data_IF_508391838968
#
_entry.id   IF_508391838968
#
_cell.length_a   1.000
_cell.length_b   1.000
_cell.length_c   1.000
_cell.angle_alpha   90.00
_cell.angle_beta   90.00
_cell.angle_gamma   90.00
#
_symmetry.space_group_name_H-M   'P 1'
#
loop_
_entity.id
_entity.type
_entity.pdbx_description
1 polymer ?
#
# COMPACT_ATOMS: atom_id res chain seq x y z
N UNK A 1 40.44 15.81 -3.56
CA UNK A 1 39.21 15.65 -3.35
C UNK A 1 38.63 16.38 -4.57
N UNK A 2 38.16 15.60 -5.64
CA UNK A 2 37.18 16.90 -6.79
C UNK A 2 36.18 16.76 -6.12
N UNK A 3 35.83 18.08 -6.23
CA UNK A 3 34.51 18.41 -5.72
C UNK A 3 33.39 18.63 -7.34
N UNK A 4 32.78 18.03 -7.01
CA UNK A 4 31.94 17.88 -8.24
C UNK A 4 30.57 18.87 -7.62
N UNK A 5 30.86 19.98 -7.85
CA UNK A 5 28.75 20.87 -8.23
C UNK A 5 28.32 20.61 -9.11
N UNK A 6 27.37 20.41 -8.94
CA UNK A 6 26.09 20.24 -9.68
C UNK A 6 25.31 21.51 -9.42
N UNK A 7 24.89 22.11 -10.37
CA UNK A 7 23.55 22.98 -10.10
C UNK A 7 22.62 22.41 -10.96
N UNK A 8 21.73 22.24 -10.12
CA UNK A 8 20.35 22.16 -11.02
C UNK A 8 19.14 22.88 -10.76
N UNK A 9 19.06 23.97 -11.97
CA UNK A 9 18.35 24.92 -12.45
C UNK A 9 16.49 23.92 -12.84
N UNK A 10 15.38 24.06 -11.99
CA UNK A 10 14.22 23.31 -12.36
C UNK A 10 14.41 21.93 -12.24
N UNK A 11 13.81 21.97 -11.05
CA UNK A 11 13.14 20.22 -10.92
C UNK A 11 11.67 20.52 -11.42
N UNK A 12 11.10 20.44 -12.88
CA UNK A 12 10.44 19.98 -13.96
C UNK A 12 9.45 18.90 -13.78
N UNK A 13 7.97 18.75 -14.01
CA UNK A 13 7.61 17.78 -13.95
C UNK A 13 8.09 16.72 -15.37
N UNK A 14 8.63 15.82 -14.85
CA UNK A 14 8.74 14.69 -15.39
C UNK A 14 8.00 13.50 -15.01
N UNK A 15 7.83 12.59 -16.31
CA UNK A 15 7.20 11.36 -16.02
C UNK A 15 8.03 10.01 -15.68
N UNK A 16 7.95 9.14 -14.75
CA UNK A 16 8.71 8.03 -13.95
C UNK A 16 9.22 7.44 -15.12
N UNK A 17 8.27 6.87 -16.47
CA UNK A 17 8.77 6.69 -17.89
C UNK A 17 9.62 6.98 -18.43
N UNK A 18 10.40 8.23 -18.21
CA UNK A 18 11.42 8.65 -18.79
C UNK A 18 12.64 8.37 -18.00
N UNK A 19 12.57 7.29 -17.30
CA UNK A 19 13.71 6.94 -16.29
C UNK A 19 15.31 7.17 -16.41
N UNK A 20 15.78 7.77 -17.53
CA UNK A 20 16.51 8.12 -18.56
C UNK A 20 17.74 9.31 -17.61
N UNK A 21 17.25 10.35 -16.57
CA UNK A 21 17.86 11.31 -15.94
C UNK A 21 18.22 10.58 -14.67
N UNK A 22 19.20 9.73 -14.85
CA UNK A 22 20.26 9.58 -13.61
C UNK A 22 21.28 10.45 -12.99
N UNK A 23 21.09 10.81 -12.06
CA UNK A 23 22.26 11.89 -11.71
C UNK A 23 23.56 10.70 -11.17
N UNK A 24 24.52 10.51 -12.17
CA UNK A 24 25.85 9.84 -12.17
C UNK A 24 26.59 10.15 -11.20
N UNK A 25 26.85 9.80 -10.15
CA UNK A 25 28.27 10.42 -8.88
C UNK A 25 29.29 8.93 -9.11
N UNK A 26 30.13 8.96 -8.00
CA UNK A 26 31.29 8.05 -8.02
C UNK A 26 31.77 7.65 -6.45
N UNK A 27 31.84 6.74 -5.78
CA UNK A 27 32.48 6.27 -4.75
C UNK A 27 33.10 6.86 -4.05
N UNK A 28 33.21 7.72 -3.15
CA UNK A 28 34.34 8.51 -2.45
C UNK A 28 34.24 10.33 -2.95
N UNK A 29 33.31 10.43 -3.80
CA UNK A 29 32.97 11.74 -4.23
C UNK A 29 32.35 12.47 -2.96
N UNK A 30 32.50 14.08 -2.59
CA UNK A 30 31.85 15.08 -2.03
C UNK A 30 31.30 15.83 -2.81
N UNK A 31 29.62 15.42 -2.86
CA UNK A 31 28.96 15.89 -3.95
C UNK A 31 28.00 16.75 -3.09
N UNK A 32 27.59 18.01 -3.79
CA UNK A 32 26.91 18.89 -3.50
C UNK A 32 25.98 19.39 -4.51
N UNK A 33 24.53 19.63 -3.88
CA UNK A 33 23.15 19.61 -4.51
C UNK A 33 23.20 21.29 -4.28
N UNK A 34 23.00 22.09 -5.09
CA UNK A 34 21.83 23.33 -4.67
C UNK A 34 20.46 23.50 -5.73
N UNK A 35 19.46 23.11 -4.86
CA UNK A 35 18.08 22.98 -5.03
C UNK A 35 17.44 24.45 -5.34
N UNK A 36 16.27 25.33 -6.54
CA UNK A 36 16.19 26.44 -6.66
C UNK A 36 14.84 25.77 -6.72
N UNK A 37 13.86 26.84 -6.31
CA UNK A 37 12.99 26.26 -5.94
C UNK A 37 12.48 28.04 -6.86
N UNK A 38 10.80 27.53 -7.96
CA UNK A 38 10.92 28.61 -9.02
C UNK A 38 9.32 28.40 -8.86
N UNK A 39 9.31 27.49 -7.43
CA UNK A 39 7.36 27.47 -7.60
C UNK A 39 6.60 28.41 -5.75
N UNK A 40 5.48 28.41 -5.75
CA UNK A 40 4.62 28.95 -4.66
C UNK A 40 4.98 27.88 -3.73
N UNK A 41 5.07 26.45 -3.73
CA UNK A 41 5.06 25.85 -3.13
C UNK A 41 6.44 25.38 -2.39
N UNK A 42 5.99 24.86 -0.89
CA UNK A 42 7.04 24.09 -0.27
C UNK A 42 7.53 22.52 -1.71
N UNK A 43 8.76 22.39 -1.24
CA UNK A 43 9.20 21.24 -1.92
C UNK A 43 10.20 20.31 -0.50
N UNK A 44 9.81 19.54 0.31
CA UNK A 44 10.74 18.47 1.02
C UNK A 44 11.05 17.56 0.47
N UNK A 45 12.41 17.48 -0.44
CA UNK A 45 13.33 16.69 -0.67
C UNK A 45 14.01 15.77 0.15
N UNK A 46 13.67 14.27 -0.19
CA UNK A 46 14.54 13.39 0.52
C UNK A 46 15.45 12.47 0.03
N UNK A 47 16.44 12.23 0.04
CA UNK A 47 17.63 11.68 -0.36
C UNK A 47 17.37 9.95 0.12
N UNK A 48 17.60 9.02 0.07
CA UNK A 48 17.81 7.66 0.20
C UNK A 48 18.96 7.17 0.44
N UNK A 49 19.43 6.39 1.31
CA UNK A 49 20.69 5.77 1.67
C UNK A 49 21.76 6.95 2.08
N UNK A 50 21.49 8.14 2.20
CA UNK A 50 22.63 8.93 2.60
C UNK A 50 21.79 9.97 3.51
N UNK A 51 22.96 10.47 4.12
CA UNK A 51 22.92 11.67 5.12
C UNK A 51 23.54 12.62 4.23
N UNK A 52 22.95 14.46 4.13
CA UNK A 52 23.61 15.23 3.71
C UNK A 52 23.63 16.43 4.98
N UNK A 53 24.59 17.42 4.52
CA UNK A 53 24.80 18.78 5.57
C UNK A 53 23.84 19.71 4.86
N UNK A 54 23.03 20.28 5.24
CA UNK A 54 22.46 21.57 4.89
C UNK A 54 23.32 23.06 5.10
N UNK A 55 23.83 23.18 3.97
CA UNK A 55 24.94 24.30 3.95
C UNK A 55 24.19 25.70 4.61
N UNK A 56 24.00 25.87 5.59
CA UNK A 56 23.50 27.00 5.91
C UNK A 56 24.52 28.48 6.68
N UNK A 57 25.64 28.02 6.51
CA UNK A 57 26.51 29.05 6.86
C UNK A 57 27.40 28.36 8.04
N UNK A 58 26.75 27.57 8.93
CA UNK A 58 27.31 27.21 10.10
C UNK A 58 28.66 26.16 10.15
N UNK A 59 29.05 25.98 9.11
CA UNK A 59 30.30 24.97 8.57
C UNK A 59 29.93 23.90 9.23
N UNK A 60 30.65 23.58 10.20
CA UNK A 60 30.78 21.80 10.72
C UNK A 60 29.56 21.40 11.26
N UNK A 61 29.29 22.75 11.93
CA UNK A 61 27.83 23.02 12.87
C UNK A 61 26.43 22.42 11.63
N UNK A 62 26.86 22.67 10.97
CA UNK A 62 25.94 22.28 9.78
C UNK A 62 24.92 21.21 9.77
N UNK A 63 23.59 21.26 9.83
CA UNK A 63 22.72 19.78 10.22
C UNK A 63 22.96 19.04 9.93
N UNK A 64 23.04 17.81 10.05
CA UNK A 64 23.11 16.33 9.25
C UNK A 64 21.62 16.20 8.86
N UNK A 65 21.01 15.56 7.91
CA UNK A 65 19.83 15.58 7.38
C UNK A 65 19.61 14.63 6.36
N UNK A 66 18.68 13.60 6.41
CA UNK A 66 18.10 13.29 4.66
C UNK A 66 16.79 13.44 4.48
N UNK A 67 16.35 14.79 4.84
CA UNK A 67 15.27 15.25 4.08
C UNK A 67 15.11 16.53 4.11
N UNK A 68 15.12 17.82 3.33
CA UNK A 68 15.40 18.90 3.01
C UNK A 68 13.92 19.94 2.90
N UNK A 69 13.32 20.71 3.29
CA UNK A 69 12.72 21.48 2.74
C UNK A 69 13.04 22.67 1.93
N UNK A 70 12.81 22.55 0.32
CA UNK A 70 13.03 24.26 -0.12
C UNK A 70 11.71 24.69 -0.02
N UNK A 71 11.79 25.95 0.41
CA UNK A 71 10.95 27.07 0.62
C UNK A 71 10.40 27.53 -0.40
N UNK A 72 9.27 28.03 -0.68
CA UNK A 72 8.93 28.66 -2.21
C UNK A 72 9.93 29.95 -2.57
N UNK A 73 10.01 30.10 -4.25
CA UNK A 73 11.04 30.98 -4.57
C UNK A 73 12.70 31.41 -3.28
N UNK A 74 12.79 30.21 -3.29
CA UNK A 74 13.83 30.19 -2.12
C UNK A 74 15.10 28.85 -2.97
N UNK A 75 16.27 28.89 -2.22
CA UNK A 75 17.16 27.59 -2.46
C UNK A 75 17.62 27.16 -1.39
N UNK A 76 18.18 26.08 -1.40
CA UNK A 76 18.86 25.43 -0.13
C UNK A 76 20.18 24.77 -1.07
N UNK A 77 21.24 24.64 -0.24
CA UNK A 77 22.33 23.70 -0.78
C UNK A 77 22.90 22.77 0.16
N UNK A 78 23.04 21.23 -0.38
CA UNK A 78 23.14 20.11 0.82
C UNK A 78 24.50 19.65 0.37
N UNK A 79 25.54 18.90 1.28
CA UNK A 79 26.86 18.06 0.97
C UNK A 79 26.43 16.78 1.25
N UNK A 80 27.06 16.26 0.72
CA UNK A 80 27.03 14.70 1.27
C UNK A 80 28.23 13.90 0.55
N UNK A 81 29.20 12.79 1.33
CA UNK A 81 30.16 12.37 0.84
C UNK A 81 29.20 11.18 0.09
N UNK A 82 29.60 10.48 -0.99
CA UNK A 82 29.17 9.65 -1.71
C UNK A 82 29.69 7.89 -1.14
N UNK A 83 29.25 7.86 -0.31
CA UNK A 83 29.83 5.89 0.37
C UNK A 83 29.33 5.22 0.68
N UNK A 84 28.13 5.23 -0.25
CA UNK A 84 27.58 4.21 -0.41
C UNK A 84 27.37 2.92 -1.77
N UNK A 85 26.70 2.58 -2.80
CA UNK A 85 26.77 1.34 -3.88
C UNK A 85 25.00 1.51 -4.30
N UNK A 86 25.27 1.22 -5.58
CA UNK A 86 23.76 0.98 -6.14
C UNK A 86 23.23 2.38 -6.35
N UNK A 87 21.73 2.22 -6.95
CA UNK A 87 21.08 3.11 -6.97
C UNK A 87 20.46 3.67 -6.05
N UNK A 88 19.79 4.49 -5.71
CA UNK A 88 19.33 5.32 -4.26
C UNK A 88 17.98 5.93 -5.09
N UNK A 89 17.19 6.63 -5.08
CA UNK A 89 15.84 7.01 -4.81
C UNK A 89 16.06 8.58 -4.33
N UNK A 90 15.76 9.47 -5.11
CA UNK A 90 15.48 11.01 -4.24
C UNK A 90 14.71 11.52 -5.01
N UNK A 91 13.58 12.09 -4.08
CA UNK A 91 12.11 12.63 -4.62
C UNK A 91 11.87 13.80 -3.86
N UNK A 92 10.79 14.52 -4.02
CA UNK A 92 9.89 15.20 -3.61
C UNK A 92 9.28 14.31 -2.17
N UNK A 93 9.12 14.55 -1.04
CA UNK A 93 8.18 14.03 -0.18
C UNK A 93 6.89 14.05 0.02
N UNK A 94 6.06 15.13 -0.67
CA UNK A 94 5.10 15.42 -1.55
C UNK A 94 4.89 14.67 -2.31
N UNK A 95 3.78 13.33 -1.97
CA UNK A 95 3.39 12.22 -2.94
C UNK A 95 2.53 12.69 -3.86
N UNK A 96 2.04 13.85 -4.01
CA UNK A 96 1.35 14.44 -5.72
C UNK A 96 2.51 15.15 -6.09
N UNK A 97 3.67 15.35 -5.98
CA UNK A 97 4.52 15.83 -6.46
C UNK A 97 5.65 14.65 -7.05
N UNK A 98 6.21 14.04 -6.13
CA UNK A 98 6.36 12.85 -6.72
C UNK A 98 5.65 11.97 -7.47
N UNK A 99 4.82 11.85 -7.20
CA UNK A 99 3.74 11.08 -8.36
C UNK A 99 3.82 11.98 -9.72
N UNK A 100 4.21 13.10 -9.81
CA UNK A 100 4.25 14.12 -10.57
C UNK A 100 5.58 13.70 -11.11
N UNK A 101 6.31 13.04 -11.45
CA UNK A 101 7.70 12.84 -11.72
C UNK A 101 9.09 14.20 -10.92
N UNK A 102 8.68 14.42 -9.46
CA UNK A 102 9.46 15.41 -8.45
C UNK A 102 10.54 14.20 -8.25
N UNK A 103 10.60 13.29 -9.05
CA UNK A 103 12.04 12.40 -8.53
C UNK A 103 12.98 11.57 -9.38
N UNK A 104 14.39 11.19 -8.62
CA UNK A 104 15.56 11.42 -9.37
C UNK A 104 16.11 9.84 -9.07
N UNK A 105 17.02 9.11 -9.55
CA UNK A 105 17.80 8.12 -9.27
C UNK A 105 19.15 8.83 -9.05
N UNK A 106 19.53 8.43 -8.01
CA UNK A 106 21.80 8.71 -7.77
C UNK A 106 22.24 7.41 -8.37
N UNK A 107 22.76 7.09 -8.76
CA UNK A 107 23.64 6.01 -9.56
C UNK A 107 24.82 6.20 -9.27
N UNK A 108 25.30 5.20 -8.73
CA UNK A 108 27.33 4.96 -8.30
C UNK A 108 27.73 4.40 -9.80
N UNK A 109 28.59 5.13 -10.46
CA UNK A 109 28.94 4.70 -11.99
C UNK A 109 29.22 3.60 -12.03
N UNK A 110 30.50 2.53 -10.85
CA UNK A 110 30.86 1.96 -10.87
C UNK A 110 30.31 0.13 -10.67
N UNK A 111 29.00 0.89 -10.12
CA UNK A 111 27.69 -0.62 -10.14
C UNK A 111 26.97 -0.78 -11.32
N UNK A 112 27.19 -0.43 -12.48
CA UNK A 112 26.40 -0.48 -13.67
C UNK A 112 26.19 -2.25 -13.95
N UNK A 113 27.34 -2.73 -13.54
CA UNK A 113 26.32 -4.31 -13.75
C UNK A 113 25.03 -4.42 -12.55
N UNK A 114 24.11 -3.93 -13.07
CA UNK A 114 22.88 -4.39 -12.55
C UNK A 114 22.80 -5.72 -12.85
N UNK A 115 22.55 -6.81 -12.26
CA UNK A 115 22.23 -7.93 -12.18
C UNK A 115 20.88 -7.98 -12.59
N UNK A 116 21.62 -8.41 -14.00
CA UNK A 116 19.86 -8.62 -14.86
C UNK A 116 18.82 -9.33 -14.21
N UNK A 117 18.92 -10.70 -13.33
CA UNK A 117 18.36 -11.06 -12.62
C UNK A 117 17.91 -10.19 -11.24
N UNK A 118 18.15 -9.36 -10.80
CA UNK A 118 17.78 -8.36 -10.34
C UNK A 118 16.82 -7.43 -11.11
N UNK A 119 16.95 -7.03 -12.45
CA UNK A 119 16.16 -6.45 -12.96
C UNK A 119 15.09 -6.84 -13.49
N UNK A 120 15.01 -8.89 -13.86
CA UNK A 120 14.05 -9.42 -14.39
C UNK A 120 13.26 -9.73 -12.74
N UNK A 121 13.89 -9.87 -11.55
CA UNK A 121 12.77 -10.38 -10.12
C UNK A 121 11.87 -8.49 -10.13
N UNK A 122 12.34 -7.96 -10.54
CA UNK A 122 12.11 -7.12 -10.31
C UNK A 122 10.81 -6.37 -11.59
N UNK A 123 11.52 -6.79 -12.61
CA UNK A 123 10.28 -6.77 -13.52
C UNK A 123 9.05 -7.79 -13.65
N UNK A 124 9.28 -9.11 -12.45
CA UNK A 124 8.56 -10.06 -12.67
C UNK A 124 7.36 -9.69 -11.58
N UNK A 125 5.90 -9.98 -12.11
CA UNK A 125 5.39 -9.43 -11.53
C UNK A 125 4.86 -11.05 -10.16
N UNK A 126 5.61 -10.98 -9.21
CA UNK A 126 5.60 -11.68 -8.01
C UNK A 126 4.24 -12.42 -7.68
N UNK A 127 3.65 -13.19 -7.26
CA UNK A 127 2.32 -13.82 -6.52
C UNK A 127 2.37 -13.78 -5.06
N UNK A 128 1.72 -13.13 -4.51
CA UNK A 128 1.71 -13.05 -3.23
C UNK A 128 0.45 -13.77 -2.01
N UNK A 129 0.38 -14.91 -1.53
CA UNK A 129 -0.15 -15.23 -0.37
C UNK A 129 -0.82 -14.65 0.76
N UNK A 130 -1.85 -14.08 0.55
CA UNK A 130 -2.11 -13.88 2.56
C UNK A 130 -3.66 -14.75 2.77
N UNK A 131 -3.11 -15.14 4.18
CA UNK A 131 -4.22 -15.45 4.73
C UNK A 131 -4.23 -15.10 6.02
N UNK A 132 -5.81 -15.18 6.49
CA UNK A 132 -6.28 -14.91 7.53
C UNK A 132 -7.36 -15.51 7.85
N UNK A 133 -7.42 -16.25 9.12
CA UNK A 133 -8.50 -17.22 9.71
C UNK A 133 -8.64 -17.01 11.33
N UNK A 134 -9.62 -16.77 11.34
CA UNK A 134 -10.18 -16.53 12.83
C UNK A 134 -11.20 -17.69 12.95
N UNK A 135 -10.93 -17.96 14.36
CA UNK A 135 -11.90 -19.12 15.00
C UNK A 135 -12.18 -18.13 16.16
N UNK A 136 -13.80 -18.47 16.51
CA UNK A 136 -14.25 -17.70 17.48
C UNK A 136 -15.63 -18.67 17.78
N UNK A 137 -16.28 -18.41 18.67
CA UNK A 137 -16.92 -19.38 19.66
C UNK A 137 -18.20 -19.40 18.93
N UNK A 138 -19.08 -18.89 18.24
CA UNK A 138 -20.07 -18.62 17.21
C UNK A 138 -19.67 -18.99 15.59
N UNK A 139 -18.55 -18.82 15.30
CA UNK A 139 -18.34 -19.07 13.65
C UNK A 139 -16.33 -19.16 13.64
N UNK A 140 -16.53 -19.76 12.45
CA UNK A 140 -15.25 -19.56 11.66
C UNK A 140 -15.37 -18.55 10.56
N UNK A 141 -14.23 -17.80 10.31
CA UNK A 141 -14.36 -17.15 9.38
C UNK A 141 -13.04 -16.70 8.80
N UNK A 142 -12.48 -16.44 7.32
CA UNK A 142 -11.45 -15.88 6.66
C UNK A 142 -11.31 -15.88 5.54
N UNK A 143 -10.18 -15.22 5.24
CA UNK A 143 -9.47 -15.17 3.85
C UNK A 143 -8.71 -15.55 3.07
N UNK A 144 -8.49 -16.25 2.00
CA UNK A 144 -7.55 -16.69 1.74
C UNK A 144 -7.26 -15.71 0.12
N UNK A 145 -5.96 -15.36 0.14
CA UNK A 145 -5.96 -14.24 -1.04
C UNK A 145 -4.50 -14.63 -2.14
N UNK A 146 -4.13 -15.02 -3.06
CA UNK A 146 -3.06 -14.99 -4.09
C UNK A 146 -3.38 -13.65 -5.01
N UNK A 147 -2.26 -13.20 -4.83
CA UNK A 147 -2.48 -11.40 -5.35
C UNK A 147 -0.90 -11.50 -6.31
N UNK A 148 -1.32 -10.33 -7.60
CA UNK A 148 -0.27 -9.55 -8.12
C UNK A 148 -0.62 -8.06 -8.13
N UNK A 149 0.57 -7.48 -8.79
CA UNK A 149 0.08 -6.24 -8.79
C UNK A 149 -1.19 -5.45 -9.09
N UNK A 150 -1.86 -6.40 -9.95
CA UNK A 150 -3.00 -6.24 -10.94
C UNK A 150 -4.62 -7.07 -10.80
N UNK A 151 -3.78 -8.39 -10.70
CA UNK A 151 -4.91 -9.42 -10.54
C UNK A 151 -4.97 -10.19 -9.03
N UNK A 152 -6.04 -10.78 -8.63
CA UNK A 152 -6.27 -11.43 -7.60
C UNK A 152 -7.32 -12.25 -7.19
N UNK A 153 -7.19 -13.63 -6.62
CA UNK A 153 -7.91 -14.63 -6.91
C UNK A 153 -7.89 -14.41 -5.38
N UNK A 154 -9.46 -14.56 -4.63
CA UNK A 154 -9.92 -14.14 -3.16
C UNK A 154 -11.07 -15.54 -2.83
N UNK A 155 -10.93 -16.20 -1.39
CA UNK A 155 -11.70 -16.90 -1.04
C UNK A 155 -11.82 -16.39 0.22
N UNK A 156 -13.27 -15.88 0.37
CA UNK A 156 -13.66 -15.54 1.29
C UNK A 156 -14.43 -16.88 2.02
N UNK A 157 -14.77 -16.65 3.65
CA UNK A 157 -15.73 -17.70 3.77
C UNK A 157 -15.76 -17.79 5.69
N UNK A 158 -17.25 -17.77 5.37
CA UNK A 158 -17.74 -17.93 7.07
C UNK A 158 -18.27 -19.09 7.18
N UNK A 159 -18.52 -19.79 8.77
CA UNK A 159 -19.22 -21.23 8.84
C UNK A 159 -19.00 -21.39 10.59
N UNK A 160 -20.15 -21.50 9.96
CA UNK A 160 -21.14 -21.45 12.06
C UNK A 160 -21.01 -23.15 12.40
N UNK A 161 -20.93 -22.99 13.50
CA UNK A 161 -21.13 -24.57 14.03
C UNK A 161 -22.14 -25.47 13.94
N UNK A 162 -23.56 -24.58 13.33
CA UNK A 162 -24.64 -25.69 13.08
C UNK A 162 -24.65 -26.10 11.77
N UNK A 163 -23.79 -26.13 10.97
CA UNK A 163 -23.68 -26.12 9.07
C UNK A 163 -23.67 -24.90 8.40
N UNK A 164 -24.22 -24.16 8.68
CA UNK A 164 -24.20 -23.02 7.97
C UNK A 164 -23.20 -22.10 7.53
N UNK A 165 -22.67 -21.59 5.98
CA UNK A 165 -21.62 -21.36 5.37
C UNK A 165 -21.98 -20.41 4.40
N UNK A 166 -21.21 -19.48 4.18
CA UNK A 166 -21.26 -18.20 3.00
C UNK A 166 -19.81 -18.70 2.33
N UNK A 167 -19.58 -18.52 1.27
CA UNK A 167 -18.30 -18.60 0.50
C UNK A 167 -18.65 -17.80 -0.68
N UNK A 168 -18.01 -17.15 -0.64
CA UNK A 168 -17.17 -16.17 -2.09
C UNK A 168 -16.06 -16.60 -2.19
N UNK A 169 -16.02 -17.00 -3.56
CA UNK A 169 -14.70 -17.63 -5.01
C UNK A 169 -14.46 -16.08 -5.88
N UNK A 170 -13.67 -15.67 -5.94
CA UNK A 170 -13.91 -14.79 -6.64
C UNK A 170 -12.54 -14.14 -7.23
N UNK A 171 -12.08 -14.13 -8.73
CA UNK A 171 -11.05 -13.48 -9.40
C UNK A 171 -11.69 -11.49 -9.38
N UNK A 172 -10.73 -11.02 -8.80
CA UNK A 172 -10.69 -9.91 -9.09
C UNK A 172 -9.57 -9.34 -10.09
N UNK A 173 -10.03 -7.93 -10.59
CA UNK A 173 -8.34 -7.37 -11.80
C UNK A 173 -8.89 -5.46 -10.88
N UNK A 174 -7.74 -4.81 -10.64
CA UNK A 174 -7.83 -3.61 -10.05
C UNK A 174 -7.45 -2.35 -11.66
N UNK A 175 -8.21 -1.93 -11.83
CA UNK A 175 -7.91 -0.79 -12.99
C UNK A 175 -7.16 0.31 -12.79
N UNK A 176 -7.70 0.62 -11.57
CA UNK A 176 -7.32 2.18 -10.53
C UNK A 176 -6.48 1.97 -9.07
N UNK A 177 -5.99 2.46 -8.69
CA UNK A 177 -5.80 2.33 -7.40
C UNK A 177 -7.41 1.77 -6.55
N UNK A 178 -8.10 2.65 -6.46
CA UNK A 178 -8.92 2.68 -5.86
C UNK A 178 -10.57 2.11 -6.30
N UNK A 179 -10.38 1.54 -7.35
CA UNK A 179 -11.59 1.00 -8.36
C UNK A 179 -10.96 -0.83 -8.50
N UNK A 180 -11.49 -1.99 -8.63
CA UNK A 180 -11.53 -3.31 -8.76
C UNK A 180 -12.84 -3.65 -9.24
N UNK A 181 -12.74 -4.64 -10.37
CA UNK A 181 -13.38 -5.43 -11.13
C UNK A 181 -13.63 -6.50 -10.11
N UNK A 182 -14.55 -7.20 -10.38
CA UNK A 182 -14.32 -8.96 -9.81
C UNK A 182 -15.65 -9.82 -10.87
N UNK A 183 -15.43 -10.90 -10.78
CA UNK A 183 -16.10 -11.93 -10.94
C UNK A 183 -16.42 -13.77 -10.26
N UNK A 184 -17.06 -14.38 -10.24
CA UNK A 184 -16.90 -15.13 -9.32
C UNK A 184 -18.22 -15.86 -8.98
N UNK A 185 -18.01 -16.60 -7.72
CA UNK A 185 -19.02 -17.71 -7.47
C UNK A 185 -19.42 -17.51 -5.80
N UNK A 186 -20.78 -17.07 -5.50
CA UNK A 186 -20.97 -17.31 -4.11
C UNK A 186 -21.61 -18.76 -3.73
N UNK A 187 -21.57 -19.42 -2.75
CA UNK A 187 -21.68 -20.67 -1.96
C UNK A 187 -22.17 -20.61 -1.37
N UNK A 188 -23.51 -20.48 -0.62
CA UNK A 188 -24.03 -20.53 0.78
C UNK A 188 -25.20 -21.50 0.83
N UNK A 189 -25.22 -21.69 2.38
CA UNK A 189 -25.70 -22.70 3.21
C UNK A 189 -27.05 -22.16 4.19
N UNK A 190 -28.08 -22.02 4.28
CA UNK A 190 -28.65 -21.12 5.09
C UNK A 190 -28.88 -22.24 6.58
N UNK A 191 -29.98 -21.82 7.47
CA UNK A 191 -30.18 -22.18 8.65
C UNK A 191 -31.20 -23.86 8.61
N UNK A 192 -32.07 -23.59 7.25
CA UNK A 192 -32.94 -24.67 6.26
C UNK A 192 -31.81 -25.10 5.57
N UNK A 193 -31.02 -25.48 5.73
CA UNK A 193 -29.95 -26.33 5.09
C UNK A 193 -30.21 -26.10 3.88
N UNK A 194 -31.02 -25.49 2.99
CA UNK A 194 -30.97 -25.04 1.60
C UNK A 194 -29.21 -25.03 0.81
N UNK A 195 -29.21 -25.17 -0.16
CA UNK A 195 -28.23 -24.82 -0.86
C UNK A 195 -28.22 -23.93 -1.99
N UNK A 196 -27.82 -22.70 -1.50
CA UNK A 196 -28.07 -21.53 -3.14
C UNK A 196 -26.27 -21.29 -3.67
N UNK A 197 -26.50 -21.59 -5.31
CA UNK A 197 -25.08 -21.53 -5.81
C UNK A 197 -25.64 -20.36 -6.47
N UNK A 198 -24.76 -19.08 -6.49
CA UNK A 198 -24.57 -18.10 -7.53
C UNK A 198 -23.39 -18.19 -8.34
N UNK A 199 -23.80 -17.18 -9.53
CA UNK A 199 -22.45 -16.74 -10.23
C UNK A 199 -22.36 -15.04 -9.72
N UNK A 200 -21.90 -14.65 -9.18
CA UNK A 200 -21.65 -12.81 -9.21
C UNK A 200 -20.58 -11.79 -10.08
N UNK A 201 -20.79 -11.05 -10.34
CA UNK A 201 -20.17 -10.21 -10.70
C UNK A 201 -20.26 -8.83 -10.18
N UNK A 202 -19.61 -7.51 -9.88
CA UNK A 202 -18.89 -6.08 -9.82
C UNK A 202 -18.28 -5.46 -9.82
N UNK A 203 -17.99 -4.68 -8.43
CA UNK A 203 -17.01 -4.04 -8.85
C UNK A 203 -17.02 -3.38 -7.13
N UNK A 204 -15.74 -3.69 -6.78
CA UNK A 204 -15.17 -2.64 -5.65
C UNK A 204 -14.66 -1.01 -5.79
N UNK A 205 -15.25 -0.36 -4.66
CA UNK A 205 -14.43 0.85 -4.68
C UNK A 205 -14.37 1.42 -3.02
N UNK A 206 -12.86 2.20 -2.81
CA UNK A 206 -12.70 2.48 -1.57
C UNK A 206 -12.98 4.25 -1.74
N UNK A 207 -13.95 4.58 -0.85
CA UNK A 207 -14.80 5.59 -0.81
C UNK A 207 -13.64 6.84 0.00
N UNK A 208 -13.90 8.27 -0.08
CA UNK A 208 -12.97 8.83 1.32
C UNK A 208 -13.24 8.61 2.63
N UNK A 209 -12.44 8.75 3.19
CA UNK A 209 -12.44 7.94 4.96
C UNK A 209 -11.91 6.58 4.35
N UNK A 210 -11.21 6.12 3.57
CA UNK A 210 -11.21 4.28 3.69
C UNK A 210 -12.77 3.88 3.92
N UNK A 211 -13.71 3.88 3.28
CA UNK A 211 -14.67 3.08 3.44
C UNK A 211 -14.65 1.99 2.33
N UNK A 212 -14.79 0.45 2.30
CA UNK A 212 -14.90 -0.02 1.21
C UNK A 212 -16.30 -0.06 0.97
N UNK A 213 -16.54 -0.34 -0.41
CA UNK A 213 -17.92 -0.25 -1.15
C UNK A 213 -17.66 -1.36 -2.28
N UNK A 214 -18.39 -2.27 -2.02
CA UNK A 214 -18.85 -3.14 -3.01
C UNK A 214 -20.63 -3.14 -3.72
N UNK A 215 -20.28 -3.63 -4.75
CA UNK A 215 -21.35 -3.35 -5.55
C UNK A 215 -21.78 -4.96 -6.33
N UNK A 216 -22.38 -5.71 -5.90
CA UNK A 216 -22.54 -6.63 -7.06
C UNK A 216 -23.75 -7.37 -7.71
N UNK A 217 -23.90 -8.36 -8.49
CA UNK A 217 -25.16 -8.69 -9.15
C UNK A 217 -24.67 -9.81 -9.14
N UNK A 218 -25.96 -11.21 -9.09
CA UNK A 218 -26.05 -12.01 -9.23
C UNK A 218 -26.79 -12.75 -10.29
N UNK A 219 -26.82 -14.36 -10.21
CA UNK A 219 -27.30 -14.82 -11.66
C UNK A 219 -28.79 -15.10 -11.60
N UNK A 220 -29.23 -14.12 -10.37
CA UNK A 220 -30.95 -14.61 -10.57
C UNK A 220 -31.30 -12.83 -10.67
N UNK A 221 -30.36 -12.23 -10.77
CA UNK A 221 -30.65 -10.80 -11.06
C UNK A 221 -30.95 -10.04 -9.65
N UNK A 222 -30.62 -10.59 -8.39
CA UNK A 222 -30.12 -9.78 -7.17
C UNK A 222 -29.48 -8.83 -7.49
N UNK A 223 -29.61 -7.56 -6.54
CA UNK A 223 -27.99 -6.77 -6.29
C UNK A 223 -27.84 -6.10 -4.81
N UNK A 224 -26.60 -6.57 -5.12
CA UNK A 224 -25.91 -6.29 -3.54
C UNK A 224 -25.11 -4.97 -3.39
N UNK A 225 -25.49 -4.05 -2.21
CA UNK A 225 -24.40 -2.94 -2.10
C UNK A 225 -23.91 -3.37 -0.71
N UNK A 226 -22.50 -3.21 -0.27
CA UNK A 226 -21.74 -3.95 0.83
C UNK A 226 -20.99 -2.34 0.96
N UNK A 227 -20.95 -1.66 2.09
CA UNK A 227 -20.02 -1.42 3.16
C UNK A 227 -19.44 -1.67 4.00
N UNK A 228 -17.94 -1.40 4.41
CA UNK A 228 -17.49 -1.78 5.40
C UNK A 228 -16.30 -0.47 5.71
N UNK A 229 -15.20 -1.05 7.38
CA UNK A 229 -14.43 -0.10 6.88
C UNK A 229 -13.20 -0.55 8.53
N UNK A 230 -12.01 -0.61 8.12
CA UNK A 230 -11.38 -0.69 9.46
C UNK A 230 -10.95 0.60 9.90
N UNK A 231 -10.84 0.47 11.36
CA UNK A 231 -10.75 1.91 12.03
C UNK A 231 -9.32 1.21 13.09
N UNK A 232 -8.80 2.30 12.80
CA UNK A 232 -7.73 1.86 13.83
C UNK A 232 -8.28 2.88 15.19
N UNK A 233 -7.76 2.33 16.57
CA UNK A 233 -8.25 2.55 17.70
C UNK A 233 -7.07 3.18 18.78
N UNK A 234 -6.47 2.14 18.43
CA UNK A 234 -5.19 2.13 19.56
C UNK A 234 -4.01 1.42 18.48
N UNK A 235 -2.47 1.38 18.88
CA UNK A 235 -1.71 0.77 18.69
C UNK A 235 -1.78 -0.64 17.87
N UNK A 236 -2.64 -1.28 18.68
CA UNK A 236 -3.04 -2.69 18.82
C UNK A 236 -4.19 -3.19 18.39
N UNK A 237 -5.32 -1.77 18.83
CA UNK A 237 -6.67 -2.00 18.78
C UNK A 237 -7.56 -1.73 17.81
N UNK A 238 -7.79 -2.36 16.86
CA UNK A 238 -8.67 -2.05 15.74
C UNK A 238 -10.57 -2.94 15.71
N UNK A 239 -10.96 -1.60 14.96
CA UNK A 239 -12.31 -2.07 14.76
C UNK A 239 -12.91 -2.14 13.23
N UNK A 240 -13.50 -3.04 13.26
CA UNK A 240 -14.17 -3.59 11.50
C UNK A 240 -15.65 -3.74 11.79
N UNK A 241 -16.35 -3.25 10.90
CA UNK A 241 -17.15 -2.85 11.01
C UNK A 241 -17.89 -3.49 9.33
N UNK A 242 -18.95 -3.84 8.99
CA UNK A 242 -19.42 -4.33 7.84
C UNK A 242 -21.04 -4.61 7.75
N UNK A 243 -21.89 -3.91 6.59
CA UNK A 243 -23.18 -3.99 6.50
C UNK A 243 -23.07 -4.00 5.01
N UNK A 244 -24.54 -4.46 4.63
CA UNK A 244 -25.02 -4.76 3.17
C UNK A 244 -26.27 -4.88 3.22
N UNK A 245 -27.25 -4.57 1.75
CA UNK A 245 -28.45 -4.54 1.41
C UNK A 245 -29.06 -5.38 1.71
N UNK A 246 -29.06 -6.77 2.27
CA UNK A 246 -29.54 -8.01 2.63
C UNK A 246 -29.97 -7.35 4.24
N UNK A 247 -29.70 -6.66 5.01
CA UNK A 247 -30.03 -5.87 6.32
C UNK A 247 -28.49 -7.19 6.84
N UNK A 248 -28.02 -7.50 6.36
CA UNK A 248 -26.65 -8.43 7.38
C UNK A 248 -25.60 -7.16 7.43
N UNK A 249 -25.19 -7.54 9.01
CA UNK A 249 -23.77 -6.44 9.46
C UNK A 249 -23.27 -7.09 10.39
N UNK A 250 -22.31 -6.80 10.34
CA UNK A 250 -21.05 -7.59 11.52
C UNK A 250 -20.42 -6.35 11.59
N UNK A 251 -20.05 -6.19 13.04
CA UNK A 251 -18.97 -5.46 14.07
C UNK A 251 -17.71 -6.20 14.96
N UNK A 252 -16.86 -6.18 14.56
CA UNK A 252 -15.72 -6.32 14.58
C UNK A 252 -14.94 -5.69 15.69
N UNK A 253 -14.41 -6.57 17.16
CA UNK A 253 -13.12 -5.76 18.08
C UNK A 253 -11.63 -6.40 17.62
N UNK A 254 -11.04 -6.03 17.27
CA UNK A 254 -9.27 -6.83 17.32
C UNK A 254 -8.56 -6.61 17.67
N UNK A 255 -7.80 -7.37 18.78
CA UNK A 255 -6.74 -6.79 19.78
C UNK A 255 -5.44 -7.42 19.54
N UNK A 256 -4.23 -7.04 18.54
CA UNK A 256 -3.08 -7.65 18.30
C UNK A 256 -2.54 -8.15 18.87
N UNK A 257 -2.56 -9.69 19.25
CA UNK A 257 -1.23 -9.67 20.69
C UNK A 257 0.30 -9.92 20.05
N UNK A 258 -0.09 -10.40 18.98
CA UNK A 258 1.41 -10.39 18.20
C UNK A 258 1.29 -9.98 16.95
N UNK A 259 2.38 -9.91 15.75
CA UNK A 259 1.68 -9.70 14.25
C UNK A 259 1.31 -10.45 13.46
N UNK A 260 0.90 -12.11 13.83
CA UNK A 260 0.40 -12.97 13.49
C UNK A 260 -0.85 -13.48 14.18
N UNK A 261 -0.75 -13.21 15.13
CA UNK A 261 -2.01 -13.50 16.30
C UNK A 261 -2.95 -12.56 16.70
N UNK A 262 -3.88 -12.43 16.41
CA UNK A 262 -5.04 -11.11 17.40
C UNK A 262 -6.26 -11.96 17.94
N UNK A 263 -6.57 -11.46 19.07
CA UNK A 263 -7.56 -11.48 20.36
C UNK A 263 -9.21 -11.15 19.49
N UNK A 264 -10.09 -11.58 19.18
CA UNK A 264 -11.40 -11.05 18.46
C UNK A 264 -12.45 -10.88 18.89
N UNK A 265 -13.33 -10.06 18.77
CA UNK A 265 -14.69 -10.55 19.36
C UNK A 265 -15.66 -9.50 18.10
N UNK A 266 -16.71 -10.55 17.78
CA UNK A 266 -17.53 -10.56 17.00
C UNK A 266 -19.09 -9.45 17.07
N UNK A 267 -19.99 -9.43 17.06
CA UNK A 267 -21.77 -9.56 17.05
C UNK A 267 -21.93 -9.39 15.59
N UNK A 268 -22.90 -10.54 15.07
CA UNK A 268 -23.14 -10.82 13.35
C UNK A 268 -24.77 -10.92 13.42
N UNK A 269 -25.03 -10.60 12.69
CA UNK A 269 -26.46 -10.52 12.34
C UNK A 269 -27.03 -11.66 12.37
N UNK A 270 -26.25 -12.57 11.76
CA UNK A 270 -26.59 -14.05 11.24
C UNK A 270 -26.00 -15.21 11.93
N UNK A 271 -24.92 -14.82 12.63
CA UNK A 271 -24.35 -15.81 13.10
C UNK A 271 -23.82 -15.63 15.08
N UNK A 272 -24.69 -14.57 15.93
CA UNK A 272 -24.70 -13.25 16.95
C UNK A 272 -23.06 -13.27 17.29
N UNK A 273 -22.90 -13.11 18.44
CA UNK A 273 -21.83 -12.67 19.19
C UNK A 273 -20.88 -13.85 19.75
N UNK A 274 -19.68 -13.65 19.24
CA UNK A 274 -18.29 -14.46 19.59
C UNK A 274 -17.21 -14.03 20.27
N UNK A 275 -16.16 -15.06 20.29
CA UNK A 275 -15.00 -14.26 20.68
C UNK A 275 -14.23 -15.75 20.38
N UNK A 276 -12.79 -15.14 19.96
CA UNK A 276 -11.82 -15.95 19.75
C UNK A 276 -10.61 -15.74 19.12
N UNK A 277 -9.86 -16.23 18.60
CA UNK A 277 -8.67 -15.84 17.95
C UNK A 277 -8.75 -15.70 16.40
N UNK A 278 -7.68 -14.55 15.91
CA UNK A 278 -7.46 -14.52 14.61
C UNK A 278 -5.81 -15.15 14.25
N UNK A 279 -5.55 -15.87 13.32
CA UNK A 279 -4.39 -15.91 13.08
C UNK A 279 -3.78 -15.66 11.55
N UNK A 280 -2.89 -14.93 10.87
CA UNK A 280 -2.67 -14.03 9.79
C UNK A 280 -1.36 -14.33 9.16
N UNK A 281 -1.19 -15.03 8.12
CA UNK A 281 0.03 -15.07 7.37
C UNK A 281 0.32 -14.31 6.28
#
# INVERSE_FOLDING_TARGET
>A
MENLKKEYDNFGFFKIEDAVDKILIKKGENVQFKFVNRTMMHHPLHLHGHFFRVLNGQGDYSPLKHTVNVPPMGSVTIEFLANEEKDWFFHCHNLYHMEAGMARVISYKDTTQFNQDILNKLASDSTYFRNVTSVQSNLTSGMIRASNTRNAIEVKYDHNYDHEYDIDAVYERSITRFFEVFAGGNFERDEDLEIENTAIVGFNYVLPMLIDSSVRIDSEGNGRLQLGSEIQLTDRGKFHWHWNTDEEYRFELEYELTKNVSLMSNYDSDFDGGVGLAIKF
#
